data_IF_182290047573
#
_entry.id   IF_182290047573
#
_cell.length_a   1.000
_cell.length_b   1.000
_cell.length_c   1.000
_cell.angle_alpha   90.00
_cell.angle_beta   90.00
_cell.angle_gamma   90.00
#
_symmetry.space_group_name_H-M   'P 1'
#
loop_
_entity.id
_entity.type
_entity.pdbx_description
1 polymer ?
#
# COMPACT_ATOMS: atom_id res chain seq x y z
N UNK A 1 16.07 24.79 8.05
CA UNK A 1 16.20 24.19 9.11
C UNK A 1 14.84 22.93 9.86
N UNK A 2 14.29 24.03 9.22
CA UNK A 2 12.82 23.05 10.07
C UNK A 2 11.91 22.40 9.09
N UNK A 3 12.67 21.94 8.11
CA UNK A 3 11.92 20.10 7.38
C UNK A 3 12.98 19.40 8.08
N UNK A 4 14.09 19.44 7.69
CA UNK A 4 15.07 18.23 8.42
C UNK A 4 14.59 17.68 9.54
N UNK A 5 14.51 18.61 10.88
CA UNK A 5 14.47 18.48 11.83
C UNK A 5 12.72 18.03 11.92
N UNK A 6 11.63 18.48 11.16
CA UNK A 6 10.53 17.39 11.24
C UNK A 6 10.64 16.04 10.26
N UNK A 7 11.45 15.87 9.65
CA UNK A 7 11.49 14.48 8.74
C UNK A 7 12.58 13.43 9.84
N UNK A 8 13.48 13.95 10.48
CA UNK A 8 14.15 13.45 11.33
C UNK A 8 13.02 12.77 12.63
N UNK A 9 12.53 13.72 12.95
CA UNK A 9 11.01 13.40 14.06
C UNK A 9 10.70 12.30 13.71
N UNK A 10 9.60 12.47 12.54
CA UNK A 10 8.82 11.76 11.63
C UNK A 10 9.11 10.37 11.93
N UNK A 11 10.52 9.96 11.09
CA UNK A 11 11.41 9.04 11.02
C UNK A 11 11.60 8.16 12.79
N UNK A 12 12.09 9.01 13.71
CA UNK A 12 12.03 8.62 14.97
C UNK A 12 10.23 8.11 15.32
N UNK A 13 9.64 9.01 15.03
CA UNK A 13 8.15 8.27 15.59
C UNK A 13 7.51 7.10 15.06
N UNK A 14 7.93 7.17 13.49
CA UNK A 14 7.61 5.76 12.93
C UNK A 14 8.72 4.50 13.19
N UNK A 15 10.25 4.71 13.53
CA UNK A 15 10.30 3.67 14.71
C UNK A 15 9.92 3.65 15.69
N UNK A 16 9.57 4.25 16.52
CA UNK A 16 9.44 4.00 17.35
C UNK A 16 7.83 3.19 17.47
N UNK A 17 6.66 3.13 16.59
CA UNK A 17 5.85 2.45 15.85
C UNK A 17 6.12 1.32 15.42
N UNK A 18 7.13 1.40 14.62
CA UNK A 18 7.80 0.15 13.83
C UNK A 18 8.40 -0.92 15.07
N UNK A 19 9.21 -0.40 16.41
CA UNK A 19 9.31 -0.93 17.41
C UNK A 19 8.44 -1.78 18.20
N UNK A 20 7.35 -0.66 18.19
CA UNK A 20 6.29 -1.36 19.18
C UNK A 20 5.37 -2.29 18.61
N UNK A 21 5.15 -2.33 16.85
CA UNK A 21 4.75 -3.36 16.39
C UNK A 21 5.85 -4.72 16.96
N UNK A 22 6.72 -4.96 17.14
CA UNK A 22 7.74 -6.12 17.32
C UNK A 22 7.48 -6.84 15.57
N UNK A 23 7.51 -8.52 16.33
CA UNK A 23 7.50 -9.33 15.13
C UNK A 23 6.93 -9.28 14.10
N UNK A 24 5.56 -8.47 14.30
CA UNK A 24 4.61 -8.66 12.80
C UNK A 24 5.19 -7.41 12.09
N UNK A 25 5.93 -6.54 12.26
CA UNK A 25 7.20 -5.62 11.23
C UNK A 25 7.55 -6.64 10.41
N UNK A 26 8.12 -7.74 10.79
CA UNK A 26 8.80 -8.51 9.67
C UNK A 26 7.44 -9.03 8.39
N UNK A 27 5.98 -8.96 8.75
CA UNK A 27 5.05 -9.79 7.79
C UNK A 27 4.91 -9.19 6.45
N UNK A 28 5.32 -8.25 5.98
CA UNK A 28 5.84 -7.21 4.91
C UNK A 28 7.00 -7.70 4.08
N UNK A 29 8.29 -7.90 4.85
CA UNK A 29 9.46 -8.42 4.30
C UNK A 29 9.54 -10.07 3.49
N UNK A 30 8.51 -10.90 5.11
CA UNK A 30 8.46 -12.02 4.52
C UNK A 30 7.28 -12.44 3.33
N UNK A 31 6.01 -11.16 3.59
CA UNK A 31 5.62 -11.31 2.09
C UNK A 31 6.22 -11.52 0.89
N UNK A 32 7.13 -10.28 0.61
CA UNK A 32 7.92 -9.66 -0.16
C UNK A 32 8.98 -10.52 -0.86
N UNK A 33 9.61 -11.50 0.13
CA UNK A 33 11.01 -12.01 -0.05
C UNK A 33 10.42 -13.13 0.39
N UNK A 34 9.82 -13.92 0.80
CA UNK A 34 9.84 -15.04 1.13
C UNK A 34 8.29 -16.03 0.56
N UNK A 35 7.37 -15.34 0.75
CA UNK A 35 5.51 -15.72 -0.21
C UNK A 35 5.89 -15.64 -1.57
N UNK A 36 6.19 -14.38 -1.97
CA UNK A 36 6.18 -14.34 -3.58
C UNK A 36 7.33 -15.27 -4.24
N UNK A 37 8.63 -15.03 -3.70
CA UNK A 37 9.19 -15.87 -4.64
C UNK A 37 9.32 -17.06 -4.54
N UNK A 38 8.72 -17.84 -3.18
CA UNK A 38 8.55 -19.29 -2.83
C UNK A 38 7.35 -19.68 -4.25
N UNK A 39 5.83 -18.74 -4.26
CA UNK A 39 5.00 -19.07 -5.24
C UNK A 39 5.48 -19.00 -6.44
N UNK A 40 6.57 -18.11 -6.44
CA UNK A 40 6.53 -18.13 -8.36
C UNK A 40 7.80 -19.13 -8.47
N UNK A 41 8.60 -20.04 -7.86
CA UNK A 41 9.50 -20.88 -7.83
C UNK A 41 8.55 -21.82 -7.68
N UNK A 42 7.68 -22.48 -7.31
CA UNK A 42 6.67 -23.70 -7.21
C UNK A 42 5.87 -23.46 -8.44
N UNK A 43 5.34 -22.02 -8.92
CA UNK A 43 5.08 -22.13 -9.86
C UNK A 43 5.96 -22.66 -11.46
N UNK A 44 7.09 -22.13 -11.46
CA UNK A 44 8.24 -22.78 -12.24
C UNK A 44 8.48 -23.95 -12.24
N UNK A 45 8.50 -24.73 -11.10
CA UNK A 45 8.59 -25.99 -10.93
C UNK A 45 7.79 -27.26 -11.41
N UNK A 46 6.39 -26.72 -11.51
CA UNK A 46 5.49 -27.43 -12.32
C UNK A 46 5.36 -27.28 -13.54
N UNK A 47 5.95 -26.29 -14.61
CA UNK A 47 5.79 -26.30 -15.81
C UNK A 47 7.09 -25.92 -16.69
N UNK A 48 7.84 -25.41 -15.95
CA UNK A 48 9.40 -24.84 -16.49
C UNK A 48 8.94 -24.18 -17.77
N UNK A 49 7.74 -23.30 -17.75
CA UNK A 49 7.49 -22.15 -18.93
C UNK A 49 7.66 -20.53 -18.19
N UNK A 50 8.61 -20.02 -18.83
CA UNK A 50 8.75 -18.83 -18.67
C UNK A 50 7.54 -17.53 -19.20
N UNK A 51 6.38 -17.85 -19.87
CA UNK A 51 5.74 -17.17 -20.00
C UNK A 51 4.80 -17.54 -18.88
N UNK A 52 4.84 -18.82 -18.41
CA UNK A 52 3.69 -18.71 -17.19
C UNK A 52 4.04 -18.44 -15.79
N UNK A 53 5.60 -18.22 -15.81
CA UNK A 53 6.39 -17.84 -14.24
C UNK A 53 5.82 -15.97 -14.96
N UNK A 54 6.43 -15.44 -15.92
CA UNK A 54 5.77 -14.05 -16.27
C UNK A 54 4.37 -13.60 -15.79
N UNK A 55 3.25 -14.19 -16.39
CA UNK A 55 1.79 -14.32 -15.83
C UNK A 55 1.81 -14.39 -14.03
N UNK A 56 2.80 -15.23 -13.90
CA UNK A 56 2.24 -15.64 -12.34
C UNK A 56 2.98 -14.45 -11.56
N UNK A 57 3.80 -13.64 -12.04
CA UNK A 57 4.70 -12.64 -11.11
C UNK A 57 4.04 -11.82 -10.59
N UNK A 58 3.16 -11.23 -12.54
CA UNK A 58 2.44 -10.41 -12.47
C UNK A 58 1.17 -10.44 -11.50
N UNK A 59 0.40 -11.52 -11.96
CA UNK A 59 -0.70 -11.88 -10.88
C UNK A 59 -0.41 -11.87 -8.93
N UNK A 60 0.52 -12.40 -8.55
CA UNK A 60 1.06 -12.51 -7.16
C UNK A 60 1.11 -11.33 -6.68
N UNK A 61 2.20 -10.12 -7.60
CA UNK A 61 2.06 -9.11 -7.69
C UNK A 61 1.52 -8.03 -7.79
N UNK A 62 0.29 -8.09 -8.11
CA UNK A 62 -1.09 -7.28 -8.08
C UNK A 62 -2.08 -7.63 -6.95
N UNK A 63 -1.79 -8.94 -6.10
CA UNK A 63 -2.70 -9.29 -5.39
C UNK A 63 -1.88 -8.60 -4.01
N UNK A 64 -1.11 -9.09 -3.29
CA UNK A 64 -0.10 -9.31 -2.59
C UNK A 64 0.48 -8.09 -2.61
N UNK A 65 1.00 -7.18 -3.02
CA UNK A 65 2.10 -5.95 -3.06
C UNK A 65 1.07 -5.27 -2.33
N UNK A 66 0.07 -4.76 -2.96
CA UNK A 66 -1.38 -3.45 -2.33
C UNK A 66 -1.65 -3.90 -1.17
N UNK A 67 -1.69 -5.19 -0.86
CA UNK A 67 -2.47 -5.27 1.08
C UNK A 67 -1.08 -5.04 1.40
N UNK A 68 0.05 -5.76 1.19
CA UNK A 68 1.33 -5.37 2.27
C UNK A 68 1.70 -3.85 2.52
N UNK A 69 1.62 -3.54 1.79
CA UNK A 69 1.93 -2.00 1.69
C UNK A 69 0.76 -1.22 2.54
N UNK A 70 -0.16 -1.58 2.75
CA UNK A 70 -0.80 -1.25 4.02
C UNK A 70 -0.16 -1.45 5.06
N UNK A 71 0.45 -2.24 5.24
CA UNK A 71 0.89 -3.05 7.02
C UNK A 71 1.10 -1.75 7.52
N UNK A 72 1.84 -1.37 7.26
CA UNK A 72 2.77 -0.20 7.98
C UNK A 72 1.68 0.82 8.21
N UNK A 73 0.65 1.11 7.31
CA UNK A 73 0.26 2.51 7.73
C UNK A 73 -1.18 1.81 8.80
N UNK A 74 -1.27 0.61 8.64
CA UNK A 74 -2.78 0.70 9.78
C UNK A 74 -2.12 0.30 10.91
N UNK A 75 -0.86 -0.46 11.00
CA UNK A 75 0.00 -0.12 12.79
C UNK A 75 0.16 1.42 13.01
N UNK A 76 0.64 2.26 12.05
CA UNK A 76 0.79 3.67 12.10
C UNK A 76 -0.75 4.48 12.68
N UNK A 77 -1.75 3.97 11.93
CA UNK A 77 -2.91 4.47 11.85
C UNK A 77 -3.83 3.64 13.42
N UNK A 78 -3.04 2.43 13.95
CA UNK A 78 -3.78 2.39 15.47
C UNK A 78 -3.10 2.82 16.15
N UNK A 79 -1.83 3.27 16.77
CA UNK A 79 -1.32 4.15 17.39
C UNK A 79 -1.55 5.20 17.73
N UNK A 80 -2.40 5.99 16.25
CA UNK A 80 -2.97 7.35 16.39
C UNK A 80 -4.48 7.00 16.57
N UNK A 81 -5.16 6.30 16.44
CA UNK A 81 -7.02 6.37 16.56
C UNK A 81 -7.09 5.43 18.11
N UNK A 82 -6.49 4.27 18.30
CA UNK A 82 -7.38 3.49 19.11
C UNK A 82 -6.33 3.41 20.93
N UNK A 83 -4.95 3.61 20.97
CA UNK A 83 -4.55 3.70 21.55
C UNK A 83 -4.49 4.79 22.75
N UNK A 84 -4.82 4.22 24.02
CA UNK A 84 -4.99 5.62 25.20
C UNK A 84 -3.52 6.50 25.38
N UNK A 85 -3.97 7.82 25.26
CA UNK A 85 -2.86 8.77 25.13
C UNK A 85 -3.17 9.29 24.08
N UNK A 86 -3.55 8.83 22.88
CA UNK A 86 -3.46 9.18 21.59
C UNK A 86 -3.15 11.16 21.21
N UNK A 87 -4.22 11.44 22.41
CA UNK A 87 -3.97 13.21 22.19
C UNK A 87 -3.00 13.80 22.06
N UNK A 88 -2.06 13.18 23.35
CA UNK A 88 -0.56 13.72 22.72
C UNK A 88 -0.26 13.75 21.91
N UNK A 89 -0.44 12.91 20.44
CA UNK A 89 0.29 13.09 18.90
C UNK A 89 -0.26 13.90 18.21
N UNK A 90 -1.85 14.83 18.81
CA UNK A 90 -2.39 15.55 17.79
C UNK A 90 -2.30 17.34 18.44
N UNK A 91 -1.16 17.00 19.95
CA UNK A 91 -1.11 18.54 20.80
C UNK A 91 -0.20 19.70 19.56
N UNK A 92 0.46 18.83 18.80
CA UNK A 92 1.44 19.48 17.98
C UNK A 92 1.55 19.39 16.42
N UNK A 93 0.76 18.28 16.44
CA UNK A 93 0.47 18.11 14.83
C UNK A 93 -0.70 17.65 14.17
N UNK A 94 -1.20 17.91 13.49
CA UNK A 94 -3.36 17.34 13.66
C UNK A 94 -3.04 16.61 12.56
N UNK A 95 -2.56 16.88 11.63
CA UNK A 95 -2.21 16.28 10.34
C UNK A 95 -1.37 14.63 10.38
N UNK A 96 -1.90 13.86 10.07
CA UNK A 96 -0.66 12.50 10.30
C UNK A 96 -0.32 12.36 9.01
N UNK A 97 -0.77 12.48 7.77
CA UNK A 97 -0.34 12.63 6.18
C UNK A 97 0.64 12.44 6.07
N UNK A 98 1.66 13.09 6.74
CA UNK A 98 2.74 12.97 6.32
C UNK A 98 4.31 11.60 7.05
N UNK A 99 2.96 11.13 8.09
CA UNK A 99 4.19 10.14 8.86
C UNK A 99 3.23 9.16 8.19
N UNK A 100 2.11 8.63 7.66
CA UNK A 100 1.68 7.71 6.78
C UNK A 100 2.52 7.82 5.10
N UNK A 101 2.35 9.00 4.93
CA UNK A 101 3.42 8.74 3.43
C UNK A 101 4.93 8.98 3.88
N UNK A 102 5.38 8.30 5.12
CA UNK A 102 6.66 8.26 4.84
C UNK A 102 6.91 6.33 4.99
N UNK A 103 5.44 6.04 5.81
CA UNK A 103 5.31 4.41 5.76
C UNK A 103 5.24 3.89 4.19
N UNK A 104 4.78 4.91 3.30
CA UNK A 104 4.37 4.15 1.96
C UNK A 104 5.65 4.45 1.38
N UNK A 105 6.71 5.49 1.24
CA UNK A 105 7.93 5.35 0.85
C UNK A 105 9.03 4.47 1.31
N UNK A 106 8.29 3.88 2.80
CA UNK A 106 9.64 3.16 3.15
C UNK A 106 9.35 1.41 2.73
N UNK A 107 8.16 1.51 2.24
CA UNK A 107 7.43 0.33 1.37
C UNK A 107 8.34 0.73 0.07
N UNK A 108 7.81 1.38 -0.83
CA UNK A 108 8.55 1.42 -1.88
C UNK A 108 9.63 1.10 -1.97
N UNK A 109 10.73 1.38 -0.91
CA UNK A 109 12.15 1.49 -0.81
C UNK A 109 12.30 -0.39 -0.88
N UNK A 110 11.41 -0.73 0.24
CA UNK A 110 11.27 -2.41 0.31
C UNK A 110 11.11 -3.17 -0.69
N UNK A 111 9.62 -2.43 -2.01
CA UNK A 111 9.37 -3.10 -3.21
C UNK A 111 10.78 -3.41 -4.25
N UNK A 112 11.42 -2.19 -4.11
CA UNK A 112 12.76 -2.01 -5.08
C UNK A 112 13.75 -3.27 -5.68
N UNK A 113 14.11 -3.65 -4.42
CA UNK A 113 15.59 -4.93 -4.39
C UNK A 113 14.32 -5.79 -5.31
N UNK A 114 12.85 -6.45 -5.21
CA UNK A 114 12.42 -7.28 -5.40
C UNK A 114 12.21 -7.63 -6.99
N UNK A 115 11.79 -5.76 -7.23
CA UNK A 115 11.31 -5.65 -8.92
C UNK A 115 12.76 -5.29 -9.56
N UNK A 116 13.72 -5.03 -9.02
CA UNK A 116 15.34 -5.27 -9.63
C UNK A 116 15.89 -6.58 -10.25
N UNK A 117 15.24 -7.60 -8.83
CA UNK A 117 16.01 -8.78 -9.72
C UNK A 117 14.64 -9.46 -10.82
N UNK A 118 13.66 -8.98 -10.32
CA UNK A 118 12.43 -9.37 -11.76
C UNK A 118 12.34 -8.49 -12.90
N UNK A 119 13.13 -6.79 -12.93
CA UNK A 119 13.14 -6.39 -14.24
C UNK A 119 15.23 -6.78 -15.07
N UNK A 120 15.65 -7.73 -14.13
CA UNK A 120 16.62 -8.33 -15.09
C UNK A 120 15.97 -9.62 -15.28
N UNK A 121 14.66 -10.37 -15.27
CA UNK A 121 14.45 -11.15 -16.19
C UNK A 121 13.67 -10.87 -17.26
N UNK A 122 12.56 -9.85 -16.80
CA UNK A 122 11.72 -9.41 -17.45
C UNK A 122 11.49 -8.08 -17.57
N UNK A 123 12.22 -7.18 -18.12
CA UNK A 123 12.21 -5.58 -18.74
C UNK A 123 11.00 -5.30 -18.46
N UNK A 124 10.34 -5.60 -19.06
CA UNK A 124 8.60 -5.25 -19.01
C UNK A 124 8.30 -4.70 -17.59
N UNK A 125 8.40 -5.40 -16.73
CA UNK A 125 8.35 -5.84 -15.07
C UNK A 125 8.14 -4.25 -14.35
N UNK A 126 9.19 -3.69 -15.05
CA UNK A 126 9.31 -1.98 -14.98
C UNK A 126 7.69 -1.52 -14.73
N UNK A 127 7.49 -1.62 -15.57
CA UNK A 127 5.92 -0.98 -15.32
C UNK A 127 4.89 -0.95 -14.65
N UNK A 128 4.92 -2.66 -14.40
CA UNK A 128 4.12 -3.12 -13.33
C UNK A 128 4.83 -2.74 -11.89
N UNK A 129 5.55 -2.20 -11.93
CA UNK A 129 6.47 -1.30 -10.09
C UNK A 129 5.58 0.20 -10.60
N UNK A 130 5.44 0.82 -11.63
CA UNK A 130 5.16 2.15 -11.82
C UNK A 130 3.46 1.78 -11.43
N UNK A 131 2.97 0.58 -12.37
CA UNK A 131 1.40 0.81 -11.40
C UNK A 131 0.95 0.72 -10.00
N UNK A 132 2.24 -0.46 -9.60
CA UNK A 132 1.99 -0.72 -8.04
C UNK A 132 1.94 0.45 -7.14
N UNK A 133 3.12 1.69 -7.48
CA UNK A 133 3.09 2.69 -6.84
C UNK A 133 1.73 3.40 -6.66
N UNK A 134 1.07 3.55 -7.80
CA UNK A 134 -0.29 4.37 -7.62
C UNK A 134 -0.85 3.68 -7.29
N UNK A 135 -1.30 2.45 -7.28
CA UNK A 135 -2.37 1.08 -6.86
C UNK A 135 -2.09 1.38 -5.34
N UNK A 136 -0.85 1.79 -5.01
CA UNK A 136 -0.39 1.50 -3.49
C UNK A 136 -0.87 3.04 -2.31
N UNK A 137 -1.14 3.69 -2.92
CA UNK A 137 -1.25 5.32 -3.20
C UNK A 137 -2.74 5.35 -2.84
N UNK A 138 -3.72 4.71 -3.69
CA UNK A 138 -5.02 4.50 -3.47
C UNK A 138 -5.22 3.64 -2.25
N UNK A 139 -4.25 2.51 -1.78
CA UNK A 139 -4.84 1.71 -0.84
C UNK A 139 -4.65 2.86 0.48
N UNK A 140 -3.28 3.07 0.87
CA UNK A 140 -3.21 3.70 1.61
C UNK A 140 -4.10 5.31 1.86
N UNK A 141 -4.54 5.75 1.10
CA UNK A 141 -5.72 6.69 0.61
C UNK A 141 -7.28 6.48 1.19
N UNK A 142 -7.42 5.27 1.01
CA UNK A 142 -8.53 4.19 1.10
C UNK A 142 -8.47 4.22 2.92
N UNK A 143 -7.20 3.55 3.29
CA UNK A 143 -6.48 3.15 4.69
C UNK A 143 -7.41 4.30 5.63
N UNK A 144 -6.43 5.28 4.99
CA UNK A 144 -6.57 6.86 5.79
C UNK A 144 -8.08 7.39 5.92
N UNK A 145 -8.67 7.25 4.99
CA UNK A 145 -10.14 8.38 4.94
C UNK A 145 -11.29 7.14 5.83
N UNK A 146 -11.07 5.61 5.66
CA UNK A 146 -11.77 4.90 6.81
C UNK A 146 -11.59 4.90 7.58
N UNK A 147 -10.37 4.86 8.25
CA UNK A 147 -9.95 4.86 9.51
C UNK A 147 -10.28 6.16 10.30
N UNK A 148 -10.02 7.34 9.71
CA UNK A 148 -10.56 8.30 10.18
C UNK A 148 -12.07 8.85 10.25
N UNK A 149 -12.73 8.64 9.26
CA UNK A 149 -14.27 8.88 9.04
C UNK A 149 -14.80 7.67 10.29
N UNK A 150 -14.46 6.66 10.34
CA UNK A 150 -15.53 5.85 11.44
C UNK A 150 -14.76 5.58 12.45
N UNK A 151 -13.42 5.92 13.05
CA UNK A 151 -12.66 5.72 13.94
C UNK A 151 -11.90 4.74 14.60
N UNK A 152 -11.74 3.54 13.45
CA UNK A 152 -11.90 2.03 14.00
C UNK A 152 -11.03 1.60 13.19
N UNK A 153 -9.45 1.09 13.36
CA UNK A 153 -9.30 0.33 12.63
C UNK A 153 -9.56 -1.10 11.70
N UNK A 154 -10.36 -2.17 12.27
CA UNK A 154 -11.06 -2.84 12.09
C UNK A 154 -12.06 -2.12 10.68
N UNK A 155 -12.82 -1.03 10.65
CA UNK A 155 -13.32 -0.72 9.50
C UNK A 155 -12.63 -0.84 8.17
N UNK A 156 -11.13 0.35 8.87
CA UNK A 156 -10.31 0.59 7.37
C UNK A 156 -10.09 -0.86 7.16
N UNK A 157 -9.24 -1.95 7.68
CA UNK A 157 -8.76 -3.61 7.34
C UNK A 157 -9.52 -3.85 6.35
N UNK A 158 -11.30 -3.77 7.08
CA UNK A 158 -12.37 -4.18 6.02
C UNK A 158 -12.31 -4.02 4.76
N UNK A 159 -12.28 -2.07 4.74
CA UNK A 159 -12.77 -1.89 3.38
C UNK A 159 -11.75 -2.02 2.17
N UNK A 160 -10.02 -2.53 2.54
CA UNK A 160 -9.25 -2.13 2.18
C UNK A 160 -9.17 -3.99 1.60
N UNK A 161 -9.57 -4.49 2.71
CA UNK A 161 -10.11 -6.18 2.09
C UNK A 161 -10.95 -6.91 1.37
N UNK A 162 -12.04 -5.51 1.39
CA UNK A 162 -13.34 -5.71 0.18
C UNK A 162 -12.97 -5.31 -0.78
N UNK A 163 -12.29 -3.92 -0.62
CA UNK A 163 -11.84 -3.62 -2.00
C UNK A 163 -10.84 -4.68 -2.75
N UNK A 164 -9.69 -4.89 -2.66
CA UNK A 164 -8.91 -6.25 -2.74
C UNK A 164 -10.35 -7.43 -3.45
N UNK A 165 -10.57 -8.21 -2.71
CA UNK A 165 -11.44 -9.09 -3.30
C UNK A 165 -12.23 -8.57 -4.58
N UNK A 166 -12.66 -7.64 -4.41
CA UNK A 166 -13.82 -6.99 -5.77
C UNK A 166 -13.06 -6.66 -7.02
N UNK A 167 -11.32 -6.49 -6.68
CA UNK A 167 -10.91 -5.82 -7.92
C UNK A 167 -10.44 -6.98 -8.34
N UNK A 168 -10.11 -8.51 -7.93
CA UNK A 168 -10.13 -9.75 -8.21
C UNK A 168 -11.25 -10.31 -8.92
N UNK A 169 -12.31 -9.86 -8.42
CA UNK A 169 -13.48 -10.49 -8.74
C UNK A 169 -13.80 -10.25 -9.91
N UNK A 170 -13.83 -8.46 -10.24
CA UNK A 170 -14.48 -7.20 -11.38
C UNK A 170 -13.53 -7.84 -12.40
N UNK A 171 -12.06 -8.60 -12.41
CA UNK A 171 -11.36 -9.04 -13.54
C UNK A 171 -12.00 -9.89 -14.19
N UNK A 172 -12.78 -11.38 -13.43
CA UNK A 172 -13.11 -12.16 -13.87
C UNK A 172 -14.36 -12.47 -14.81
N UNK A 173 -14.81 -11.05 -14.41
CA UNK A 173 -16.15 -10.59 -15.08
C UNK A 173 -15.96 -9.40 -16.01
N UNK A 174 -15.13 -8.84 -16.31
CA UNK A 174 -14.72 -7.83 -17.41
C UNK A 174 -15.27 -6.93 -16.97
N UNK A 175 -15.46 -6.07 -15.58
CA UNK A 175 -15.85 -5.27 -15.25
C UNK A 175 -15.31 -4.12 -15.74
N UNK A 176 -15.13 -3.10 -16.51
CA UNK A 176 -14.43 -2.19 -17.03
C UNK A 176 -14.63 -1.30 -16.00
N UNK A 177 -13.36 -1.02 -14.99
CA UNK A 177 -13.01 0.29 -14.51
C UNK A 177 -12.67 0.23 -12.99
N UNK A 178 -12.84 -0.61 -11.95
CA UNK A 178 -13.15 -0.74 -11.04
C UNK A 178 -11.45 -1.95 -10.40
N UNK A 179 -11.29 -2.70 -11.38
CA UNK A 179 -10.54 -3.65 -11.38
C UNK A 179 -8.96 -2.84 -12.34
N UNK A 180 -8.17 -2.90 -11.47
CA UNK A 180 -6.68 -2.70 -12.03
C UNK A 180 -6.07 -4.33 -12.22
N UNK A 181 -6.64 -5.27 -12.05
CA UNK A 181 -6.20 -6.66 -12.23
C UNK A 181 -5.78 -6.91 -13.78
N UNK A 182 -4.80 -6.85 -14.27
CA UNK A 182 -4.50 -7.15 -15.60
C UNK A 182 -3.13 -8.09 -15.85
N UNK A 183 -3.69 -9.51 -16.47
CA UNK A 183 -2.16 -10.18 -17.00
C UNK A 183 -1.23 -9.84 -17.60
N UNK A 184 -1.34 -9.00 -18.82
CA UNK A 184 -0.30 -8.36 -19.77
C UNK A 184 -0.36 -6.72 -19.09
N UNK A 185 0.39 -6.15 -19.18
CA UNK A 185 1.13 -4.89 -18.63
C UNK A 185 0.98 -4.48 -19.61
N UNK A 186 0.63 -3.18 -19.16
CA UNK A 186 -0.03 -2.00 -20.21
C UNK A 186 1.51 -1.03 -20.07
N UNK A 187 1.95 -0.50 -21.49
CA UNK A 187 3.13 0.14 -21.70
C UNK A 187 2.86 1.82 -21.95
N UNK A 188 3.92 2.64 -21.77
CA UNK A 188 3.03 3.93 -22.12
C UNK A 188 2.24 4.80 -21.89
N UNK A 189 1.99 5.71 -22.74
CA UNK A 189 0.60 6.45 -23.17
C UNK A 189 -0.67 5.63 -22.42
N UNK A 190 -1.11 3.91 -22.81
CA UNK A 190 -2.16 3.27 -22.02
C UNK A 190 -2.08 2.96 -20.90
N UNK A 191 -0.55 2.50 -19.99
CA UNK A 191 -0.76 2.36 -19.17
C UNK A 191 -1.05 4.05 -17.84
N UNK A 192 -0.76 4.54 -18.70
CA UNK A 192 -0.81 6.42 -17.90
C UNK A 192 -2.84 6.71 -18.06
N UNK A 193 -3.23 6.18 -19.04
CA UNK A 193 -5.05 6.20 -19.36
C UNK A 193 -5.39 5.35 -17.81
N UNK A 194 -4.97 4.32 -18.05
CA UNK A 194 -5.02 3.41 -17.17
C UNK A 194 -5.23 3.64 -15.65
N UNK A 195 -3.95 4.33 -14.97
CA UNK A 195 -3.45 4.87 -13.73
C UNK A 195 -4.39 5.94 -13.64
N UNK A 196 -4.79 6.88 -14.14
CA UNK A 196 -5.90 8.41 -14.48
C UNK A 196 -6.86 7.97 -13.34
N UNK A 197 -7.83 7.39 -13.67
CA UNK A 197 -8.91 7.07 -12.25
C UNK A 197 -8.69 6.68 -10.84
N UNK A 198 -7.46 5.69 -10.59
CA UNK A 198 -6.96 5.45 -9.66
C UNK A 198 -5.68 5.98 -8.59
N UNK A 199 -5.23 7.41 -9.70
CA UNK A 199 -4.62 8.45 -8.87
C UNK A 199 -5.20 9.50 -8.50
N UNK A 200 -6.89 9.51 -9.44
CA UNK A 200 -7.99 10.86 -8.65
C UNK A 200 -8.77 10.19 -7.48
N UNK A 201 -8.73 8.64 -7.62
CA UNK A 201 -9.87 8.09 -6.37
C UNK A 201 -8.65 8.33 -5.07
N UNK A 202 -7.26 8.08 -5.47
CA UNK A 202 -6.35 8.08 -4.17
C UNK A 202 -6.01 9.81 -4.05
N UNK A 203 -6.32 10.68 -4.81
CA UNK A 203 -6.12 11.79 -4.21
C UNK A 203 -7.36 12.31 -3.62
N UNK A 204 -8.53 12.37 -4.17
CA UNK A 204 -9.77 12.94 -3.45
C UNK A 204 -10.02 11.59 -1.87
N UNK A 205 -9.66 10.33 -1.47
CA UNK A 205 -9.72 10.15 -0.62
C UNK A 205 -8.26 10.27 0.51
N UNK A 206 -7.52 10.74 0.01
CA UNK A 206 -6.62 11.41 0.80
C UNK A 206 -6.79 12.46 1.27
N UNK A 207 -7.34 13.59 0.85
CA UNK A 207 -8.02 15.08 0.91
C UNK A 207 -9.28 14.51 1.92
N UNK A 208 -10.30 13.57 1.63
CA UNK A 208 -11.23 13.24 2.48
C UNK A 208 -10.52 12.98 3.50
N UNK A 209 -9.70 12.22 3.87
CA UNK A 209 -8.97 11.43 5.08
C UNK A 209 -8.22 12.84 5.99
N UNK A 210 -7.84 13.77 5.20
CA UNK A 210 -7.12 14.97 5.82
C UNK A 210 -8.08 15.97 6.25
N UNK A 211 -9.25 16.14 6.23
CA UNK A 211 -10.70 16.40 6.56
C UNK A 211 -10.72 15.81 8.05
N UNK A 212 -10.92 14.71 7.58
CA UNK A 212 -11.64 13.85 8.82
C UNK A 212 -10.92 14.08 10.00
N UNK A 213 -9.26 13.75 9.73
CA UNK A 213 -8.03 13.65 10.17
C UNK A 213 -8.35 15.06 11.24
N UNK A 214 -8.12 16.03 10.75
CA UNK A 214 -8.40 17.45 11.23
C UNK A 214 -9.65 17.38 12.23
N UNK A 215 -10.60 17.25 12.35
CA UNK A 215 -12.02 17.10 12.93
C UNK A 215 -11.70 16.02 14.13
N UNK A 216 -10.84 15.65 13.85
CA UNK A 216 -10.62 13.77 14.89
C UNK A 216 -10.59 14.41 16.33
N UNK A 217 -10.12 15.28 16.80
CA UNK A 217 -8.99 15.54 18.06
C UNK A 217 -10.61 16.58 18.88
N UNK A 218 -11.56 17.17 17.76
CA UNK A 218 -13.09 18.02 18.23
C UNK A 218 -13.63 17.06 19.18
N UNK A 219 -14.27 15.74 18.52
CA UNK A 219 -15.37 15.19 18.56
C UNK A 219 -15.00 13.97 19.85
N UNK A 220 -13.92 14.55 20.82
CA UNK A 220 -13.97 13.33 22.05
C UNK A 220 -14.91 13.90 23.01
#
# INVERSE_FOLDING_TARGET
MRIKRNIARNLKNIYWQLKGIGIFNLAPVLGLYVLIPLANLAAYGMGHDMDYLYVNIVKQCQIFCPILSVWYVIFALEHCIEEPGNELLYIRHRNKLPELLLCYLAFQILLLPLFAVYTGMFPDLWWLYLKLCVIQLLYLGLAYFTAFLCRKITISVLAVLCYSISTVMAATIEVQGISYYKVIVNQGTDLVRELIPFALAAGVMLIGGCICNYYFPMRK
#
